data_IF_741437653627
#
_entry.id   IF_741437653627
#
_cell.length_a   1.000
_cell.length_b   1.000
_cell.length_c   1.000
_cell.angle_alpha   90.00
_cell.angle_beta   90.00
_cell.angle_gamma   90.00
#
_symmetry.space_group_name_H-M   'P 1'
#
loop_
_entity.id
_entity.type
_entity.pdbx_description
1 polymer ?
#
# COMPACT_ATOMS: atom_id res chain seq x y z
N UNK A 1 -9.41 26.74 -17.78
CA UNK A 1 -9.45 25.76 -18.81
C UNK A 1 -8.98 24.11 -18.41
N UNK A 2 -7.85 24.15 -18.33
CA UNK A 2 -6.95 23.16 -18.25
C UNK A 2 -7.53 22.01 -17.16
N UNK A 3 -7.44 22.24 -16.27
CA UNK A 3 -8.72 21.65 -14.77
C UNK A 3 -9.27 21.21 -14.91
N UNK A 4 -10.13 21.35 -15.70
CA UNK A 4 -11.42 20.41 -16.21
C UNK A 4 -11.44 19.28 -17.39
N UNK A 5 -10.27 19.26 -18.10
CA UNK A 5 -9.79 18.50 -18.72
C UNK A 5 -9.08 17.12 -17.85
N UNK A 6 -8.46 17.19 -17.10
CA UNK A 6 -7.53 16.26 -16.26
C UNK A 6 -8.85 15.78 -15.43
N UNK A 7 -10.13 16.34 -14.68
CA UNK A 7 -11.31 15.58 -14.01
C UNK A 7 -12.05 14.51 -15.21
N UNK A 8 -12.04 14.75 -16.44
CA UNK A 8 -12.90 14.40 -17.41
C UNK A 8 -12.25 13.13 -17.84
N UNK A 9 -10.68 13.00 -17.90
CA UNK A 9 -10.23 12.27 -18.07
C UNK A 9 -10.02 10.86 -16.57
N UNK A 10 -9.88 11.57 -15.44
CA UNK A 10 -10.24 10.57 -14.40
C UNK A 10 -11.45 9.88 -14.07
N UNK A 11 -12.53 10.83 -14.03
CA UNK A 11 -13.92 10.63 -14.32
C UNK A 11 -14.48 9.27 -15.04
N UNK A 12 -13.49 9.30 -16.50
CA UNK A 12 -14.14 8.62 -17.56
C UNK A 12 -13.28 6.92 -17.13
N UNK A 13 -11.80 7.35 -16.91
CA UNK A 13 -11.13 6.30 -16.44
C UNK A 13 -12.05 5.21 -14.56
N UNK A 14 -12.31 6.00 -13.90
CA UNK A 14 -13.23 5.63 -12.57
C UNK A 14 -14.33 5.22 -13.49
N UNK A 15 -15.07 5.99 -13.67
CA UNK A 15 -16.02 5.53 -14.87
C UNK A 15 -16.57 3.47 -15.20
N UNK A 16 -15.62 3.86 -16.03
CA UNK A 16 -15.32 2.46 -16.97
C UNK A 16 -14.96 0.96 -16.05
N UNK A 17 -13.98 1.85 -14.60
CA UNK A 17 -13.42 0.84 -13.86
C UNK A 17 -14.36 0.19 -13.34
N UNK A 18 -15.33 1.06 -12.44
CA UNK A 18 -16.12 0.75 -11.79
C UNK A 18 -17.73 -0.26 -12.16
N UNK A 19 -17.62 0.10 -13.33
CA UNK A 19 -19.07 -0.76 -14.72
C UNK A 19 -18.38 -1.86 -15.22
N UNK A 20 -16.99 -1.78 -15.50
CA UNK A 20 -16.56 -3.13 -16.45
C UNK A 20 -17.18 -3.58 -17.29
N UNK A 21 -16.90 -3.57 -18.54
CA UNK A 21 -17.71 -3.98 -19.70
C UNK A 21 -18.77 -2.78 -19.92
N UNK A 22 -18.58 -2.08 -19.98
CA UNK A 22 -19.77 -0.50 -20.50
C UNK A 22 -19.71 -0.06 -21.95
N UNK A 23 -20.91 0.20 -22.41
CA UNK A 23 -21.08 0.78 -23.96
C UNK A 23 -20.93 2.30 -23.75
N UNK A 24 -20.27 2.48 -25.09
CA UNK A 24 -20.11 4.24 -25.02
C UNK A 24 -21.30 4.53 -24.75
N UNK A 25 -22.96 4.33 -25.20
CA UNK A 25 -24.01 5.08 -24.70
C UNK A 25 -23.85 5.27 -23.13
N UNK A 26 -23.56 3.84 -22.66
CA UNK A 26 -23.89 4.13 -20.91
C UNK A 26 -23.09 5.23 -20.26
N UNK A 27 -21.77 5.00 -21.01
CA UNK A 27 -21.07 6.67 -20.68
C UNK A 27 -20.94 7.48 -20.97
N UNK A 28 -21.74 7.96 -22.23
CA UNK A 28 -22.24 9.13 -22.63
C UNK A 28 -23.41 9.63 -21.83
N UNK A 29 -24.39 8.72 -21.40
CA UNK A 29 -25.58 8.91 -20.25
C UNK A 29 -25.37 9.16 -19.21
N UNK A 30 -23.97 8.57 -18.74
CA UNK A 30 -23.74 9.03 -17.14
C UNK A 30 -22.70 10.58 -17.44
N UNK A 31 -22.40 10.85 -18.70
CA UNK A 31 -21.25 11.72 -18.75
C UNK A 31 -22.31 13.06 -18.64
N UNK A 32 -23.76 12.93 -19.72
CA UNK A 32 -24.34 14.26 -19.90
C UNK A 32 -24.86 14.40 -17.99
N UNK A 33 -25.27 13.25 -17.54
CA UNK A 33 -25.68 13.38 -15.77
C UNK A 33 -25.15 14.09 -14.78
N UNK A 34 -23.60 13.90 -15.17
CA UNK A 34 -22.59 15.01 -14.34
C UNK A 34 -22.38 16.11 -13.89
N UNK A 35 -23.59 16.56 -13.43
CA UNK A 35 -23.72 18.10 -13.42
C UNK A 35 -22.54 18.63 -12.94
N UNK A 36 -21.35 18.30 -12.54
CA UNK A 36 -20.00 19.01 -11.79
C UNK A 36 -18.95 18.91 -13.21
N UNK A 37 -18.97 17.75 -14.09
CA UNK A 37 -17.86 18.29 -14.83
C UNK A 37 -18.60 18.16 -16.01
N UNK A 38 -19.99 18.69 -15.87
CA UNK A 38 -20.67 18.64 -17.88
C UNK A 38 -22.00 19.55 -16.83
N UNK A 39 -22.26 20.85 -17.01
CA UNK A 39 -22.93 21.69 -15.91
C UNK A 39 -23.71 21.38 -16.91
N UNK A 40 -24.09 21.23 -18.65
CA UNK A 40 -24.83 22.03 -19.69
C UNK A 40 -25.09 20.37 -20.32
N UNK A 41 -24.84 19.55 -19.74
CA UNK A 41 -25.04 17.82 -20.13
C UNK A 41 -24.89 17.76 -21.26
N UNK A 42 -23.93 18.62 -21.85
CA UNK A 42 -23.57 18.13 -23.80
C UNK A 42 -22.83 16.62 -23.21
N UNK A 43 -23.41 16.16 -25.09
CA UNK A 43 -22.90 14.38 -25.03
C UNK A 43 -21.52 14.70 -25.22
N UNK A 44 -21.23 13.25 -25.29
CA UNK A 44 -19.80 12.67 -25.53
C UNK A 44 -19.41 12.38 -27.26
N UNK A 45 -19.33 12.53 -27.83
CA UNK A 45 -18.97 12.13 -29.45
C UNK A 45 -18.11 11.42 -29.39
N UNK A 46 -18.16 10.41 -29.88
CA UNK A 46 -17.12 9.27 -30.18
C UNK A 46 -16.15 9.89 -30.45
N UNK A 47 -15.39 10.23 -31.21
CA UNK A 47 -14.40 11.36 -31.65
C UNK A 47 -13.66 11.68 -30.35
N UNK A 48 -14.28 12.67 -29.38
CA UNK A 48 -14.22 13.13 -28.12
C UNK A 48 -13.85 11.73 -27.37
N UNK A 49 -14.16 10.95 -27.25
CA UNK A 49 -14.30 9.99 -26.30
C UNK A 49 -13.05 9.01 -26.48
N UNK A 50 -12.72 8.86 -28.03
CA UNK A 50 -11.26 8.12 -28.55
C UNK A 50 -10.08 9.07 -28.02
N UNK A 51 -10.20 10.70 -28.29
CA UNK A 51 -9.08 11.91 -28.07
C UNK A 51 -9.11 11.12 -26.57
N UNK A 52 -10.04 10.91 -25.84
CA UNK A 52 -9.99 11.14 -24.27
C UNK A 52 -8.99 10.06 -23.73
N UNK A 53 -9.44 8.56 -24.45
CA UNK A 53 -9.03 7.40 -24.27
C UNK A 53 -7.27 7.77 -24.74
N UNK A 54 -7.27 7.83 -25.53
CA UNK A 54 -5.48 7.90 -25.89
C UNK A 54 -4.73 9.23 -24.76
N UNK A 55 -5.95 10.15 -24.37
CA UNK A 55 -5.35 11.14 -23.55
C UNK A 55 -4.99 10.03 -21.60
N UNK A 56 -5.92 9.48 -21.60
CA UNK A 56 -5.93 8.87 -20.13
C UNK A 56 -4.30 7.91 -20.57
N UNK A 57 -4.92 6.82 -21.77
CA UNK A 57 -3.09 6.43 -21.59
C UNK A 57 -2.12 7.34 -21.38
N UNK A 58 -2.03 8.80 -22.07
CA UNK A 58 -0.53 8.95 -21.56
C UNK A 58 -0.57 9.62 -20.86
N UNK A 59 -1.18 10.20 -19.61
CA UNK A 59 -1.68 11.13 -18.29
C UNK A 59 -1.40 10.06 -17.52
N UNK A 60 -2.24 8.87 -17.06
CA UNK A 60 -1.96 7.68 -16.17
C UNK A 60 -1.51 6.43 -16.80
N UNK A 61 -1.64 6.09 -17.87
CA UNK A 61 -0.83 5.02 -18.19
C UNK A 61 -1.90 3.62 -18.32
N UNK A 62 -3.30 3.77 -18.37
CA UNK A 62 -4.30 3.27 -18.33
C UNK A 62 -4.78 2.94 -19.87
N UNK A 63 -4.90 1.59 -20.03
CA UNK A 63 -5.38 1.83 -21.70
C UNK A 63 -6.41 0.97 -21.57
N UNK A 64 -7.75 1.56 -21.79
CA UNK A 64 -9.26 0.86 -22.10
C UNK A 64 -8.83 0.58 -23.06
N UNK A 65 -9.76 -0.69 -23.58
CA UNK A 65 -10.40 -1.89 -24.38
C UNK A 65 -10.91 -1.93 -24.97
N UNK A 66 -11.78 -1.88 -26.13
CA UNK A 66 -12.87 -2.28 -26.71
C UNK A 66 -12.92 -3.64 -26.99
N UNK A 67 -13.75 -4.30 -26.12
CA UNK A 67 -14.56 -5.55 -26.75
C UNK A 67 -15.20 -6.11 -27.83
N UNK A 68 -14.92 -5.84 -28.89
CA UNK A 68 -15.86 -5.14 -30.52
C UNK A 68 -16.69 -6.63 -30.88
N UNK A 69 -16.83 -7.30 -29.93
CA UNK A 69 -17.71 -9.07 -29.65
C UNK A 69 -18.97 -8.02 -28.84
N UNK A 70 -18.91 -7.47 -28.03
CA UNK A 70 -19.87 -7.05 -27.19
C UNK A 70 -20.50 -5.20 -27.34
N UNK A 71 -19.32 -4.53 -28.25
CA UNK A 71 -19.18 -3.15 -27.75
C UNK A 71 -19.09 -2.61 -26.79
N UNK A 72 -18.28 -3.23 -25.71
CA UNK A 72 -18.05 -2.60 -24.67
C UNK A 72 -16.65 -2.11 -24.29
N UNK A 73 -16.26 -1.24 -23.54
CA UNK A 73 -15.10 -0.79 -23.00
C UNK A 73 -14.90 -1.28 -21.42
N UNK A 74 -13.95 -1.42 -21.47
CA UNK A 74 -12.98 -2.07 -20.02
C UNK A 74 -11.62 -1.78 -20.09
N UNK A 75 -11.30 -1.65 -19.21
CA UNK A 75 -9.89 -1.03 -18.17
C UNK A 75 -8.90 -2.36 -18.67
N UNK A 76 -7.95 -2.01 -19.53
CA UNK A 76 -6.98 -3.24 -19.14
C UNK A 76 -6.24 -4.05 -18.09
N UNK A 77 -6.23 -5.11 -17.61
CA UNK A 77 -5.93 -5.19 -16.60
C UNK A 77 -4.44 -5.71 -16.28
N UNK A 78 -3.52 -4.81 -15.72
CA UNK A 78 -2.11 -4.37 -15.80
C UNK A 78 -1.34 -5.03 -14.18
N UNK A 79 -0.21 -5.58 -14.15
CA UNK A 79 0.37 -5.80 -13.22
C UNK A 79 0.77 -4.67 -11.93
N UNK A 80 0.32 -3.28 -12.68
CA UNK A 80 0.40 -1.93 -11.32
C UNK A 80 -1.01 -1.46 -11.20
N UNK A 81 -1.88 -2.14 -11.63
CA UNK A 81 -3.29 -1.74 -11.35
C UNK A 81 -3.79 -1.64 -10.05
N UNK A 82 -3.41 -1.99 -8.79
CA UNK A 82 -3.84 -1.33 -7.93
C UNK A 82 -3.08 -0.13 -7.07
N UNK A 83 -2.13 0.28 -8.01
CA UNK A 83 -1.35 1.37 -7.55
C UNK A 83 -1.84 2.33 -8.34
N UNK A 84 -2.20 2.50 -9.87
CA UNK A 84 -3.64 3.26 -10.48
C UNK A 84 -4.45 3.13 -9.91
N UNK A 85 -5.11 2.68 -9.37
CA UNK A 85 -6.77 2.55 -8.68
C UNK A 85 -6.67 3.45 -7.62
N UNK A 86 -5.67 3.25 -6.79
CA UNK A 86 -5.15 4.24 -5.84
C UNK A 86 -4.56 5.59 -6.17
N UNK A 87 -4.77 5.73 -7.31
CA UNK A 87 -3.76 7.54 -7.58
C UNK A 87 -5.46 7.66 -8.18
N UNK A 88 -6.16 7.17 -8.93
CA UNK A 88 -7.68 7.51 -9.50
C UNK A 88 -8.36 7.61 -8.32
N UNK A 89 -8.39 6.97 -7.41
CA UNK A 89 -9.57 7.28 -6.70
C UNK A 89 -9.08 8.21 -5.29
N UNK A 90 -7.83 8.57 -4.96
CA UNK A 90 -7.16 10.15 -4.27
C UNK A 90 -7.73 11.53 -5.78
N UNK A 91 -7.69 10.98 -6.64
CA UNK A 91 -7.93 12.25 -7.65
C UNK A 91 -9.40 12.75 -7.67
N UNK A 92 -10.69 11.57 -7.66
CA UNK A 92 -11.90 11.47 -7.34
C UNK A 92 -12.14 12.22 -5.68
N UNK A 93 -11.56 12.01 -4.85
CA UNK A 93 -11.69 12.58 -3.47
C UNK A 93 -11.09 13.77 -3.10
N UNK A 94 -10.48 13.99 -4.06
CA UNK A 94 -9.83 16.21 -4.11
C UNK A 94 -10.95 16.78 -5.16
N UNK A 95 -11.33 16.05 -6.24
CA UNK A 95 -12.69 16.76 -6.84
C UNK A 95 -13.65 16.96 -6.28
N UNK A 96 -13.98 15.88 -5.29
CA UNK A 96 -15.19 16.00 -4.59
C UNK A 96 -15.31 17.08 -3.33
N UNK A 97 -14.21 17.59 -3.03
CA UNK A 97 -13.58 18.55 -2.00
C UNK A 97 -13.55 19.97 -2.49
N UNK A 98 -13.28 20.04 -3.82
CA UNK A 98 -13.51 21.32 -4.45
C UNK A 98 -15.26 22.24 -4.50
N UNK A 99 -16.20 21.31 -4.39
CA UNK A 99 -17.27 21.89 -4.47
C UNK A 99 -17.40 22.21 -2.79
N UNK A 100 -17.86 23.48 -2.72
CA UNK A 100 -18.17 24.44 -1.38
C UNK A 100 -19.13 24.21 -0.40
N UNK A 101 -19.99 23.44 -1.06
CA UNK A 101 -20.92 22.49 0.01
C UNK A 101 -20.06 21.06 0.81
N UNK A 102 -19.39 20.88 0.02
CA UNK A 102 -18.73 19.40 0.65
C UNK A 102 -17.40 20.10 1.43
N UNK A 103 -17.10 21.28 1.75
CA UNK A 103 -15.46 21.69 2.35
C UNK A 103 -15.73 21.20 3.48
N UNK A 104 -14.67 20.53 4.29
CA UNK A 104 -14.68 20.57 5.54
C UNK A 104 -15.38 19.24 5.78
N UNK A 105 -16.19 18.44 4.80
CA UNK A 105 -16.95 17.19 4.95
C UNK A 105 -16.21 16.09 4.77
N UNK A 106 -15.07 16.23 3.91
CA UNK A 106 -14.23 15.11 4.16
C UNK A 106 -12.66 15.90 4.50
N UNK A 107 -11.94 14.60 5.43
CA UNK A 107 -10.79 14.76 6.11
C UNK A 107 -10.38 13.66 5.68
N UNK A 108 -9.07 13.89 5.33
CA UNK A 108 -7.87 13.32 5.13
C UNK A 108 -7.11 13.27 5.79
N UNK A 109 -6.16 12.22 6.38
CA UNK A 109 -5.05 11.85 7.19
C UNK A 109 -3.86 12.52 6.55
N UNK A 110 -3.48 13.19 7.03
CA UNK A 110 -2.08 13.79 6.84
C UNK A 110 -0.74 13.20 6.14
N UNK A 111 -0.79 13.93 4.60
CA UNK A 111 0.19 13.43 3.27
C UNK A 111 1.32 12.99 4.40
N UNK A 112 2.17 11.66 4.16
CA UNK A 112 3.10 10.78 4.68
C UNK A 112 4.18 11.73 4.35
N UNK A 113 4.64 11.74 5.66
CA UNK A 113 6.48 12.62 6.20
C UNK A 113 7.50 11.85 4.86
N UNK A 114 8.30 12.56 4.60
CA UNK A 114 8.79 12.26 3.75
C UNK A 114 9.02 12.01 2.19
N UNK A 115 7.25 12.33 1.50
CA UNK A 115 7.19 12.44 0.67
C UNK A 115 7.79 13.85 -0.28
N UNK A 116 8.40 14.81 0.18
CA UNK A 116 9.35 15.58 -0.32
C UNK A 116 10.53 14.83 -1.17
N UNK A 117 11.11 13.89 -0.57
CA UNK A 117 12.11 13.14 -0.91
C UNK A 117 11.88 12.15 -2.05
N UNK A 118 10.42 12.36 -2.34
CA UNK A 118 10.00 10.79 -3.67
C UNK A 118 10.44 11.07 -4.82
N UNK A 119 10.55 12.28 -5.33
CA UNK A 119 11.09 12.93 -6.78
C UNK A 119 12.54 12.90 -6.89
N UNK A 120 13.23 12.91 -5.64
CA UNK A 120 14.59 13.25 -5.73
C UNK A 120 14.93 10.88 -5.77
N UNK A 121 14.08 10.78 -5.44
CA UNK A 121 14.15 8.79 -5.21
C UNK A 121 13.82 8.62 -6.74
N UNK A 122 13.28 9.10 -7.38
CA UNK A 122 12.83 8.39 -8.89
C UNK A 122 13.42 9.05 -9.39
N UNK A 123 14.35 10.14 -9.66
CA UNK A 123 15.43 10.80 -10.53
C UNK A 123 16.50 9.95 -10.50
N UNK A 124 16.68 9.63 -9.10
CA UNK A 124 18.18 8.63 -8.69
C UNK A 124 17.99 7.45 -9.49
N UNK A 125 17.39 7.02 -9.13
CA UNK A 125 16.89 5.49 -9.45
C UNK A 125 16.80 5.99 -11.31
N UNK A 126 16.09 6.64 -12.00
CA UNK A 126 15.84 6.61 -13.44
C UNK A 126 17.40 7.43 -13.57
N UNK A 127 18.35 7.83 -13.24
CA UNK A 127 19.98 8.02 -13.63
C UNK A 127 20.62 7.21 -12.99
N UNK A 128 20.33 6.15 -12.23
CA UNK A 128 21.00 5.06 -11.64
C UNK A 128 22.34 6.24 -10.80
N UNK A 129 21.71 7.05 -10.29
CA UNK A 129 22.68 7.68 -8.88
C UNK A 129 22.73 7.50 -7.64
N UNK A 130 23.72 7.00 -7.43
CA UNK A 130 24.15 7.29 -5.68
C UNK A 130 23.36 8.60 -5.10
N UNK A 131 22.69 8.32 -4.08
CA UNK A 131 22.27 9.07 -2.78
C UNK A 131 23.24 9.39 -1.38
N UNK A 132 23.79 10.32 -1.05
CA UNK A 132 24.50 10.96 0.44
C UNK A 132 23.05 11.15 1.21
N UNK A 133 22.96 9.75 2.08
CA UNK A 133 21.81 10.22 2.92
C UNK A 133 22.00 10.71 4.21
N UNK A 134 21.34 11.44 5.11
CA UNK A 134 21.27 11.49 6.60
C UNK A 134 19.94 10.90 6.89
N UNK A 135 20.35 9.49 7.74
CA UNK A 135 19.19 8.93 8.35
C UNK A 135 19.03 8.75 9.76
N UNK A 136 17.87 8.73 10.11
CA UNK A 136 17.65 9.12 12.06
C UNK A 136 17.08 7.73 12.31
N UNK A 137 17.86 7.00 13.12
CA UNK A 137 17.52 5.70 12.83
C UNK A 137 16.67 5.74 14.51
N UNK A 138 15.80 5.57 15.09
CA UNK A 138 14.90 5.31 16.18
C UNK A 138 15.77 4.58 17.32
N UNK A 139 16.91 3.61 16.81
CA UNK A 139 17.51 2.90 17.80
C UNK A 139 18.84 4.23 18.39
N UNK A 140 19.11 4.72 17.58
CA UNK A 140 20.25 5.62 17.28
C UNK A 140 20.12 6.70 17.59
N UNK A 141 20.56 7.66 18.95
CA UNK A 141 20.95 9.31 19.61
C UNK A 141 21.34 9.94 18.29
N UNK A 142 22.81 9.58 17.23
CA UNK A 142 23.40 9.86 16.18
C UNK A 142 22.66 9.49 15.28
N UNK A 143 22.06 10.42 13.90
CA UNK A 143 21.89 10.71 12.71
C UNK A 143 23.26 9.61 11.82
N UNK A 144 22.75 9.12 11.50
CA UNK A 144 23.76 7.95 10.12
C UNK A 144 23.56 8.77 8.81
N UNK A 145 24.87 8.82 8.54
CA UNK A 145 25.33 9.35 6.98
C UNK A 145 25.45 8.46 6.16
N UNK A 146 25.09 7.93 5.46
CA UNK A 146 25.52 6.75 4.37
C UNK A 146 25.11 6.81 3.05
N UNK A 147 25.74 5.91 2.42
CA UNK A 147 25.66 6.43 0.56
C UNK A 147 24.65 5.20 0.10
N UNK A 148 23.80 5.34 -0.63
CA UNK A 148 22.83 4.17 -1.02
C UNK A 148 22.27 4.16 -2.09
N UNK A 149 22.17 3.00 -2.76
CA UNK A 149 21.86 2.78 -4.05
C UNK A 149 20.68 2.41 -3.89
N UNK A 150 19.11 3.23 -4.31
CA UNK A 150 17.87 3.37 -4.35
C UNK A 150 17.24 2.39 -5.79
N UNK A 151 16.99 1.12 -5.28
CA UNK A 151 16.10 0.05 -5.80
C UNK A 151 15.19 0.35 -6.01
N UNK A 152 13.96 0.56 -5.03
CA UNK A 152 12.67 1.36 -5.42
C UNK A 152 11.96 1.97 -4.32
N UNK A 153 10.82 2.11 -4.39
CA UNK A 153 9.85 3.06 -2.66
C UNK A 153 8.55 2.51 -3.05
N UNK A 154 7.91 1.64 -1.80
CA UNK A 154 6.85 0.81 -1.60
C UNK A 154 6.26 1.84 -0.61
N UNK A 155 5.23 1.94 -0.70
CA UNK A 155 4.23 2.71 0.66
C UNK A 155 3.62 1.43 1.15
N UNK A 156 3.57 1.85 2.41
CA UNK A 156 3.34 0.84 3.80
C UNK A 156 2.49 1.49 4.50
N UNK A 157 1.27 1.06 5.18
CA UNK A 157 0.36 1.88 6.19
C UNK A 157 0.38 3.49 5.91
N UNK A 158 0.32 4.13 5.23
CA UNK A 158 0.58 5.38 5.07
C UNK A 158 1.64 6.34 5.30
N UNK A 159 2.81 5.19 4.53
CA UNK A 159 4.42 5.65 5.32
C UNK A 159 4.95 5.65 3.82
N UNK A 160 6.16 5.62 3.34
CA UNK A 160 7.16 5.88 2.46
C UNK A 160 8.03 5.59 2.80
N UNK A 161 8.65 3.90 1.87
CA UNK A 161 10.03 3.28 2.02
C UNK A 161 10.57 3.24 1.25
N UNK A 162 12.00 3.63 0.88
CA UNK A 162 13.24 3.01 0.23
C UNK A 162 13.93 2.00 0.37
N UNK A 163 13.65 1.22 -0.76
CA UNK A 163 14.58 0.07 -0.46
C UNK A 163 15.94 -0.02 -1.43
N UNK A 164 17.25 0.22 -1.03
CA UNK A 164 18.46 0.45 -1.41
C UNK A 164 19.26 -0.10 -0.43
N UNK A 165 20.49 -0.29 -1.73
CA UNK A 165 21.83 -1.12 -1.18
C UNK A 165 22.44 -0.14 -0.46
N UNK A 166 22.75 -0.30 0.55
CA UNK A 166 24.14 -0.05 1.35
C UNK A 166 24.91 0.22 1.18
N UNK A 167 26.29 0.92 0.37
CA UNK A 167 27.50 1.05 0.38
C UNK A 167 28.38 0.31 1.36
N UNK A 168 28.42 1.13 2.09
CA UNK A 168 28.95 0.73 3.78
C UNK A 168 28.68 -0.34 4.24
N UNK A 169 27.19 -0.98 4.15
CA UNK A 169 27.16 -2.80 4.90
C UNK A 169 26.94 -3.93 3.47
N UNK A 170 27.05 -3.53 2.59
CA UNK A 170 27.25 -3.95 1.66
C UNK A 170 25.73 -4.61 0.94
N UNK A 171 24.65 -4.56 1.69
CA UNK A 171 23.48 -5.58 1.91
C UNK A 171 22.24 -4.43 1.61
N UNK A 172 20.94 -4.96 0.84
CA UNK A 172 19.82 -4.20 0.75
C UNK A 172 19.18 -3.95 1.99
N UNK A 173 18.71 -2.36 2.26
CA UNK A 173 17.97 -1.98 3.52
C UNK A 173 16.71 -1.65 3.00
N UNK A 174 16.07 -1.26 4.13
CA UNK A 174 14.73 -0.72 3.96
C UNK A 174 14.68 0.81 4.70
N UNK A 175 14.51 1.85 4.03
CA UNK A 175 14.66 3.17 4.27
C UNK A 175 13.28 4.05 4.82
N UNK A 176 12.91 4.18 6.17
CA UNK A 176 11.57 5.18 6.27
C UNK A 176 11.90 6.48 5.73
N UNK A 177 11.27 6.97 4.53
CA UNK A 177 11.49 8.35 4.12
C UNK A 177 11.35 9.60 5.03
N UNK A 178 10.55 9.22 5.77
CA UNK A 178 9.99 10.03 7.10
C UNK A 178 11.47 10.34 8.51
N UNK A 179 12.08 9.50 8.40
CA UNK A 179 13.33 9.32 8.91
C UNK A 179 14.80 9.81 8.20
N UNK A 180 14.79 10.36 7.00
CA UNK A 180 15.26 10.81 6.24
C UNK A 180 15.34 12.78 6.42
N UNK A 181 16.58 12.80 6.98
CA UNK A 181 16.77 14.42 7.39
C UNK A 181 17.38 15.35 6.20
N UNK A 182 18.18 14.81 5.31
CA UNK A 182 19.09 15.25 4.35
C UNK A 182 19.31 14.46 3.49
N UNK A 183 19.22 14.50 1.93
CA UNK A 183 19.45 13.69 0.58
C UNK A 183 20.43 14.77 -0.18
N UNK A 184 21.26 13.94 -0.49
CA UNK A 184 21.99 14.82 -1.79
C UNK A 184 22.06 13.33 -2.62
N UNK A 185 22.06 13.81 -4.18
CA UNK A 185 22.58 13.09 -5.41
C UNK A 185 23.74 13.29 -5.39
N UNK A 186 24.61 12.34 -5.37
CA UNK A 186 25.68 12.17 -6.22
C UNK A 186 26.13 12.12 -7.63
N UNK A 187 27.49 12.32 -8.12
CA UNK A 187 28.35 11.99 -9.25
C UNK A 187 28.03 10.33 -9.58
N UNK A 188 28.43 9.62 -8.88
CA UNK A 188 28.82 8.52 -8.87
C UNK A 188 27.35 7.11 -9.25
N UNK A 189 27.73 6.44 -10.44
CA UNK A 189 27.08 5.65 -10.68
C UNK A 189 26.56 4.49 -10.00
N UNK A 190 25.69 3.79 -9.68
CA UNK A 190 25.28 2.19 -9.57
C UNK A 190 24.84 1.31 -10.27
N UNK A 191 24.94 0.20 -10.32
CA UNK A 191 24.80 -1.03 -11.03
C UNK A 191 23.85 -1.96 -9.92
N UNK A 192 22.46 -1.83 -10.63
CA UNK A 192 21.63 -2.34 -10.12
C UNK A 192 21.65 -4.00 -10.28
N UNK A 193 21.24 -4.69 -9.23
CA UNK A 193 21.56 -6.25 -9.37
C UNK A 193 20.19 -6.69 -10.56
N UNK A 194 20.59 -6.90 -11.85
CA UNK A 194 19.42 -7.47 -12.53
C UNK A 194 18.11 -8.09 -12.39
N UNK A 195 18.81 -9.39 -11.07
CA UNK A 195 18.05 -10.59 -10.72
C UNK A 195 16.85 -9.84 -9.65
N UNK A 196 17.02 -8.08 -9.19
CA UNK A 196 16.13 -7.76 -8.33
C UNK A 196 14.99 -7.57 -8.61
N UNK A 197 13.91 -8.11 -8.37
CA UNK A 197 12.59 -7.62 -8.51
C UNK A 197 11.40 -7.09 -7.20
N UNK A 198 11.15 -6.39 -6.98
CA UNK A 198 10.90 -5.58 -6.22
C UNK A 198 9.39 -5.97 -5.63
N UNK A 199 8.93 -6.80 -6.76
CA UNK A 199 7.30 -7.43 -6.07
C UNK A 199 7.76 -9.07 -5.42
N UNK A 200 8.83 -9.51 -6.10
CA UNK A 200 9.92 -10.70 -4.91
C UNK A 200 10.08 -10.79 -3.63
N UNK A 201 10.78 -9.62 -4.08
CA UNK A 201 11.40 -8.95 -2.77
C UNK A 201 10.54 -9.04 -1.67
N UNK A 202 8.99 -8.67 -1.81
CA UNK A 202 8.52 -8.62 -0.42
C UNK A 202 7.14 -9.67 -0.25
N UNK A 203 7.61 -10.61 -1.39
CA UNK A 203 6.57 -11.31 -2.14
C UNK A 203 6.24 -12.31 -0.49
N UNK A 204 6.56 -12.49 0.27
CA UNK A 204 6.90 -13.61 1.23
C UNK A 204 6.92 -12.77 2.61
N UNK A 205 6.75 -11.33 2.77
CA UNK A 205 6.96 -10.36 3.35
C UNK A 205 5.35 -9.69 4.29
N UNK A 206 5.26 -9.85 5.49
CA UNK A 206 3.99 -8.82 5.96
C UNK A 206 4.62 -7.75 6.19
N UNK A 207 4.39 -6.39 5.08
CA UNK A 207 5.20 -5.23 5.01
C UNK A 207 6.19 -5.17 4.35
N UNK A 208 7.19 -4.21 5.12
CA UNK A 208 8.17 -3.86 4.79
C UNK A 208 9.54 -4.81 5.53
N UNK A 209 9.61 -5.62 6.36
CA UNK A 209 10.42 -5.90 7.04
C UNK A 209 10.84 -6.81 6.03
N UNK A 210 12.17 -6.92 5.53
CA UNK A 210 12.90 -8.48 5.23
C UNK A 210 13.91 -8.54 5.74
N UNK A 211 13.61 -10.21 6.28
CA UNK A 211 14.82 -10.82 6.68
C UNK A 211 15.46 -12.29 5.67
N UNK A 212 16.73 -12.63 5.97
CA UNK A 212 17.41 -13.90 5.92
C UNK A 212 16.80 -14.80 5.37
N UNK A 213 15.66 -14.98 6.81
CA UNK A 213 15.10 -16.60 7.10
C UNK A 213 14.15 -16.61 5.51
N UNK A 214 13.74 -18.03 5.58
CA UNK A 214 12.82 -18.29 4.60
C UNK A 214 11.03 -18.07 5.14
N UNK A 215 10.64 -18.10 4.37
CA UNK A 215 8.92 -17.97 4.57
C UNK A 215 8.78 -19.49 5.24
N UNK A 216 7.84 -19.51 5.88
CA UNK A 216 6.86 -20.60 6.57
C UNK A 216 5.54 -20.75 6.41
N UNK A 217 5.25 -21.93 7.08
CA UNK A 217 3.82 -21.97 7.29
C UNK A 217 3.28 -21.42 8.15
N UNK A 218 2.05 -20.32 7.93
CA UNK A 218 1.62 -19.59 9.62
C UNK A 218 0.45 -20.01 9.42
N UNK A 219 -0.24 -20.77 10.62
CA UNK A 219 -1.52 -21.22 10.95
C UNK A 219 -2.24 -20.32 11.90
N UNK A 220 -3.36 -19.67 11.56
CA UNK A 220 -3.83 -18.49 12.80
C UNK A 220 -5.39 -19.19 12.36
N UNK A 221 -5.95 -19.37 13.77
CA UNK A 221 -7.15 -19.72 14.34
C UNK A 221 -7.92 -18.55 14.73
N UNK A 222 -8.80 -18.08 14.00
CA UNK A 222 -9.79 -16.82 14.59
C UNK A 222 -10.85 -16.56 15.31
N UNK A 223 -11.54 -15.99 15.74
CA UNK A 223 -12.96 -16.31 16.44
C UNK A 223 -13.59 -14.96 16.39
N UNK A 224 -14.96 -14.73 16.59
CA UNK A 224 -15.83 -13.76 16.03
C UNK A 224 -15.78 -12.98 15.47
N UNK A 225 -15.24 -11.70 15.37
CA UNK A 225 -15.36 -10.52 14.32
C UNK A 225 -13.96 -10.44 14.23
N UNK A 226 -12.62 -10.95 13.94
CA UNK A 226 -11.46 -11.17 13.78
C UNK A 226 -11.69 -12.07 12.72
N UNK A 227 -12.42 -13.05 12.47
CA UNK A 227 -12.99 -13.94 11.36
C UNK A 227 -13.36 -13.11 10.12
N UNK A 228 -14.03 -12.39 10.47
CA UNK A 228 -14.81 -11.22 9.31
C UNK A 228 -13.76 -10.28 9.00
N UNK A 229 -13.17 -9.97 10.05
CA UNK A 229 -11.71 -8.62 8.84
C UNK A 229 -10.79 -9.35 8.31
N UNK A 230 -10.51 -10.71 8.41
CA UNK A 230 -9.58 -11.71 7.88
C UNK A 230 -10.06 -11.63 6.57
N UNK A 231 -10.99 -12.34 6.64
CA UNK A 231 -12.28 -12.50 5.38
C UNK A 231 -11.73 -11.32 4.55
N UNK A 232 -12.66 -9.97 4.92
CA UNK A 232 -12.84 -8.65 4.05
C UNK A 232 -11.12 -7.94 3.70
N UNK A 233 -10.02 -8.11 4.82
CA UNK A 233 -8.99 -7.26 4.72
C UNK A 233 -7.54 -8.68 4.88
N UNK A 234 -7.79 -9.13 4.43
CA UNK A 234 -6.87 -10.44 4.10
C UNK A 234 -5.28 -9.51 4.64
N UNK A 235 -4.31 -10.40 5.43
CA UNK A 235 -3.05 -10.28 6.06
C UNK A 235 -1.71 -9.96 5.05
N UNK A 236 -2.45 -10.70 4.20
CA UNK A 236 -0.92 -11.12 3.23
C UNK A 236 -2.13 -12.13 1.68
N UNK A 237 -1.52 -11.49 0.57
CA UNK A 237 -2.03 -12.57 -0.64
C UNK A 237 -2.05 -13.96 -0.73
N UNK A 238 -1.22 -14.23 0.12
CA UNK A 238 -1.19 -16.06 0.51
C UNK A 238 -1.94 -16.17 1.35
N UNK A 239 -2.68 -15.53 1.77
CA UNK A 239 -3.96 -16.36 2.85
C UNK A 239 -5.07 -17.14 2.43
N UNK A 240 -5.54 -18.38 3.12
CA UNK A 240 -6.36 -19.01 2.21
C UNK A 240 -6.98 -19.45 4.03
N UNK A 241 -8.36 -19.00 3.67
CA UNK A 241 -9.33 -19.84 4.56
C UNK A 241 -9.19 -21.82 4.46
N UNK A 242 -8.51 -22.31 5.40
CA UNK A 242 -8.89 -23.62 5.94
C UNK A 242 -10.13 -23.85 5.86
N UNK A 243 -10.91 -25.40 5.01
CA UNK A 243 -11.83 -26.05 4.92
C UNK A 243 -12.33 -26.53 6.21
N UNK A 244 -13.35 -25.90 6.75
CA UNK A 244 -13.72 -26.95 8.08
C UNK A 244 -13.57 -28.37 8.40
N UNK A 245 -12.26 -28.99 8.74
CA UNK A 245 -12.66 -30.24 9.45
C UNK A 245 -13.53 -30.51 10.47
N UNK A 246 -14.72 -31.26 9.96
CA UNK A 246 -15.93 -31.72 10.85
C UNK A 246 -15.81 -32.42 12.11
N UNK A 247 -14.58 -33.05 12.00
CA UNK A 247 -14.29 -32.92 14.15
C UNK A 247 -13.65 -32.06 14.39
N UNK A 248 -13.57 -30.68 14.47
CA UNK A 248 -13.58 -29.64 15.31
C UNK A 248 -14.79 -28.92 15.83
N UNK A 249 -15.20 -29.35 16.90
CA UNK A 249 -16.19 -29.11 17.62
C UNK A 249 -16.20 -27.74 18.01
N UNK A 250 -15.24 -26.89 17.78
CA UNK A 250 -14.99 -25.89 18.20
C UNK A 250 -15.76 -24.78 17.70
N UNK A 251 -17.48 -24.69 17.66
CA UNK A 251 -18.08 -23.47 17.28
C UNK A 251 -17.38 -22.10 17.54
N UNK A 252 -17.61 -21.46 15.89
CA UNK A 252 -16.94 -20.26 15.74
C UNK A 252 -15.62 -19.73 15.56
N UNK A 253 -14.83 -21.03 15.40
CA UNK A 253 -13.32 -21.09 15.00
C UNK A 253 -12.95 -21.46 14.05
N UNK A 254 -12.22 -20.46 12.87
CA UNK A 254 -11.88 -20.61 11.39
C UNK A 254 -10.10 -20.54 11.42
N UNK A 255 -9.77 -21.38 10.64
CA UNK A 255 -8.46 -21.60 10.41
C UNK A 255 -7.71 -20.89 9.08
N UNK A 256 -7.15 -19.87 9.40
CA UNK A 256 -6.18 -18.83 8.10
C UNK A 256 -4.84 -19.94 7.96
N UNK A 257 -4.75 -20.06 6.72
CA UNK A 257 -3.17 -20.52 6.28
C UNK A 257 -2.53 -19.45 5.73
N UNK A 258 -1.43 -18.89 5.80
CA UNK A 258 -0.86 -18.47 4.82
C UNK A 258 0.99 -18.00 5.00
N UNK A 259 1.64 -18.00 4.02
CA UNK A 259 3.16 -18.38 3.56
C UNK A 259 3.94 -17.35 4.05
N UNK A 260 4.77 -17.18 5.28
CA UNK A 260 5.48 -15.55 5.44
C UNK A 260 6.61 -15.52 6.16
N UNK A 261 7.65 -14.84 5.94
CA UNK A 261 8.54 -14.79 7.07
C UNK A 261 8.24 -14.54 8.37
N UNK A 262 8.85 -14.81 9.24
CA UNK A 262 8.54 -14.89 10.82
C UNK A 262 9.16 -13.09 11.47
N UNK A 263 8.78 -12.12 11.05
CA UNK A 263 9.09 -11.09 11.32
C UNK A 263 8.57 -10.31 12.75
N UNK A 264 9.41 -9.64 12.96
CA UNK A 264 8.64 -8.43 14.05
C UNK A 264 7.17 -7.75 14.39
N UNK A 265 7.89 -7.32 12.16
CA UNK A 265 6.81 -6.55 11.79
C UNK A 265 5.12 -7.48 12.10
N UNK A 266 5.43 -8.81 11.79
CA UNK A 266 4.40 -9.90 11.41
C UNK A 266 4.01 -9.77 13.06
N UNK A 267 4.54 -10.42 13.82
CA UNK A 267 3.82 -9.96 15.37
C UNK A 267 3.13 -8.46 15.41
N UNK A 268 3.94 -7.34 15.30
CA UNK A 268 2.79 -6.54 15.68
C UNK A 268 1.89 -5.74 15.11
N UNK A 269 1.72 -6.94 13.24
CA UNK A 269 0.33 -7.28 12.91
C UNK A 269 -0.65 -7.53 13.20
N UNK A 270 -0.64 -8.59 14.38
CA UNK A 270 -1.41 -9.52 15.07
C UNK A 270 -2.27 -9.16 15.67
N UNK A 271 -0.93 -8.40 17.02
CA UNK A 271 -1.43 -7.85 17.93
C UNK A 271 -2.93 -7.15 18.35
N UNK A 272 -3.49 -6.03 16.93
CA UNK A 272 -5.16 -5.66 17.06
C UNK A 272 -5.52 -6.40 17.23
N UNK A 273 -5.36 -7.78 16.90
CA UNK A 273 -7.06 -8.94 17.07
C UNK A 273 -7.08 -9.08 18.37
N UNK A 274 -5.83 -9.35 19.70
CA UNK A 274 -5.91 -9.45 20.85
C UNK A 274 -6.35 -10.54 21.12
N UNK A 275 -7.60 -10.94 22.04
CA UNK A 275 -7.49 -12.26 22.46
C UNK A 275 -9.06 -13.14 20.96
N UNK A 276 -8.96 -12.33 20.06
CA UNK A 276 -9.31 -12.87 18.74
C UNK A 276 -9.13 -13.86 17.90
N UNK A 277 -7.50 -14.04 18.15
CA UNK A 277 -6.75 -14.63 17.57
C UNK A 277 -5.71 -15.23 17.71
N UNK A 278 -5.42 -16.41 17.61
CA UNK A 278 -4.47 -17.50 18.09
C UNK A 278 -3.71 -18.11 17.03
N UNK A 279 -1.97 -17.76 17.12
CA UNK A 279 -0.90 -18.26 15.96
C UNK A 279 -1.36 -19.91 16.66
N UNK A 280 -1.44 -20.76 15.72
CA UNK A 280 -1.38 -22.56 15.92
C UNK A 280 0.52 -23.33 15.69
N UNK A 281 0.97 -22.41 14.06
CA UNK A 281 2.03 -22.64 13.92
C UNK A 281 2.62 -21.23 12.96
N UNK A 282 3.91 -21.06 13.40
CA UNK A 282 5.07 -22.54 13.50
C UNK A 282 5.31 -21.66 15.00
N UNK A 283 5.84 -23.09 15.45
CA UNK A 283 6.45 -22.58 17.06
C UNK A 283 7.00 -21.14 17.69
N UNK A 284 8.09 -20.80 16.69
CA UNK A 284 8.18 -19.36 16.38
C UNK A 284 8.11 -18.49 16.36
N UNK A 285 6.70 -18.26 16.13
CA UNK A 285 5.70 -17.08 15.62
C UNK A 285 4.44 -17.19 17.43
N UNK A 286 4.23 -18.40 17.74
CA UNK A 286 3.60 -18.80 18.89
C UNK A 286 4.49 -18.10 20.29
N UNK A 287 6.01 -18.57 20.21
CA UNK A 287 7.00 -17.59 21.26
C UNK A 287 6.90 -16.46 21.22
N UNK A 288 7.09 -15.75 20.37
CA UNK A 288 7.25 -14.47 19.66
C UNK A 288 5.97 -13.57 20.76
N UNK A 289 4.87 -14.20 20.28
CA UNK A 289 3.33 -13.81 20.76
C UNK A 289 2.90 -13.70 21.97
N UNK A 290 3.14 -15.07 22.53
CA UNK A 290 3.18 -15.25 23.92
C UNK A 290 4.40 -14.28 24.94
N UNK A 291 5.48 -14.19 24.64
CA UNK A 291 6.56 -13.08 25.19
C UNK A 291 6.06 -11.63 24.69
N UNK A 292 5.15 -11.44 23.76
CA UNK A 292 5.29 -9.72 24.12
C UNK A 292 3.80 -9.97 25.11
N UNK A 293 2.64 -10.91 25.15
CA UNK A 293 1.44 -10.78 25.88
C UNK A 293 1.66 -10.38 27.59
N UNK A 294 3.08 -11.89 27.64
CA UNK A 294 3.49 -11.96 28.97
C UNK A 294 4.34 -10.19 29.35
N UNK A 295 4.59 -9.76 28.28
CA UNK A 295 5.18 -8.52 29.02
C UNK A 295 4.27 -7.21 29.11
N UNK A 296 3.24 -7.18 28.04
CA UNK A 296 1.78 -6.36 28.49
C UNK A 296 1.17 -6.95 29.60
N UNK A 297 1.09 -7.83 29.69
CA UNK A 297 0.36 -8.16 31.13
C UNK A 297 1.64 -7.71 32.47
N UNK A 298 2.73 -7.76 32.27
CA UNK A 298 3.55 -7.15 33.40
C UNK A 298 3.11 -5.73 33.67
N UNK A 299 2.90 -5.14 32.61
CA UNK A 299 3.07 -3.39 32.54
C UNK A 299 1.70 -3.65 33.59
N UNK A 300 0.51 -3.94 32.92
CA UNK A 300 -1.01 -3.71 33.56
C UNK A 300 -0.86 -4.30 34.65
N UNK A 301 -0.09 -5.13 35.55
CA UNK A 301 -0.67 -5.77 36.37
C UNK A 301 0.27 -5.25 37.65
N UNK A 302 1.19 -4.42 37.35
CA UNK A 302 2.06 -3.67 37.84
C UNK A 302 1.24 -2.14 38.87
N UNK A 303 1.58 -2.22 40.32
CA UNK A 303 0.68 -1.08 40.48
C UNK A 303 1.22 0.33 40.31
N UNK A 304 0.11 0.88 40.20
CA UNK A 304 0.62 2.82 39.49
C UNK A 304 1.08 3.44 40.21
N UNK A 305 1.53 3.07 41.48
CA UNK A 305 2.55 3.59 42.39
C UNK A 305 3.54 3.40 41.81
N UNK A 306 3.96 2.79 41.03
CA UNK A 306 5.63 2.57 40.46
C UNK A 306 5.90 3.52 39.31
N UNK A 307 4.90 3.89 38.75
CA UNK A 307 4.80 4.82 37.27
C UNK A 307 5.14 6.18 37.63
N UNK A 308 4.73 6.52 38.90
CA UNK A 308 4.97 8.05 39.58
C UNK A 308 6.27 8.38 39.28
N UNK A 309 7.07 7.61 39.53
CA UNK A 309 8.67 7.67 39.93
C UNK A 309 9.41 7.73 38.70
N UNK A 310 9.28 7.66 37.35
CA UNK A 310 10.15 8.02 35.70
C UNK A 310 9.48 9.32 35.65
N UNK A 311 10.16 10.50 36.55
CA UNK A 311 10.43 11.90 35.94
C UNK A 311 10.91 11.57 34.72
N UNK A 312 10.18 13.05 33.86
CA UNK A 312 10.73 13.37 32.59
C UNK A 312 12.90 13.68 32.37
#
# INVERSE_FOLDING_TARGET
MRSYLFGRYAWLAIFIRDHRNVRLTDIDAAWQANKMLNPQGDPLPMRTFHRHRAAIHDVFGIDIECDTSTDTYRIAETSDGDARDMLLDAYASLFSTREKELEGRIIFEDAPKGRQWLTLFTEAMRMRKVLKVTYFDLSEDIPLQTYIEPYCVKAHKGRLYAVARNQMRGNVCTYDLSQIGNIEATDEDYYMDKDFDPKSYFSDCYGIEVTADCAQRVIICSFGSATTLLRHHKLHPSQVELRRDDSDWTRGRTRFELHLRITQELVRGLLPYGDKIQVLEPQLLMDRMSAVAHKMAKIYDQPQEQLANVNP
#
